data_IF_169056170462
#
_entry.id   IF_169056170462
#
_cell.length_a   1.000
_cell.length_b   1.000
_cell.length_c   1.000
_cell.angle_alpha   90.00
_cell.angle_beta   90.00
_cell.angle_gamma   90.00
#
_symmetry.space_group_name_H-M   'P 1'
#
loop_
_entity.id
_entity.type
_entity.pdbx_description
1 polymer ?
#
# COMPACT_ATOMS: atom_id res chain seq x y z
N UNK A 1 17.84 -12.26 -23.69
CA UNK A 1 16.83 -11.23 -24.40
C UNK A 1 16.99 -10.31 -25.26
N UNK A 2 16.66 -9.97 -26.54
CA UNK A 2 16.67 -9.42 -27.38
C UNK A 2 16.74 -7.43 -27.13
N UNK A 3 17.59 -7.09 -26.75
CA UNK A 3 17.65 -5.89 -26.90
C UNK A 3 16.62 -4.84 -28.03
N UNK A 4 15.56 -4.14 -27.02
CA UNK A 4 14.64 -3.14 -27.86
C UNK A 4 15.40 -2.14 -28.54
N UNK A 5 15.41 -2.66 -29.80
CA UNK A 5 16.17 -1.15 -30.50
C UNK A 5 15.67 0.17 -30.01
N UNK A 6 16.59 0.89 -29.45
CA UNK A 6 15.88 2.24 -28.91
C UNK A 6 15.37 2.87 -30.61
N UNK A 7 15.50 2.56 -31.52
CA UNK A 7 15.08 3.39 -33.11
C UNK A 7 13.44 2.42 -33.12
N UNK A 8 13.52 1.44 -32.91
CA UNK A 8 12.32 0.88 -32.54
C UNK A 8 10.70 1.81 -31.32
N UNK A 9 11.96 1.91 -30.69
CA UNK A 9 10.87 2.55 -29.41
C UNK A 9 10.67 4.10 -29.66
N UNK A 10 11.58 4.52 -30.22
CA UNK A 10 10.83 6.10 -30.64
C UNK A 10 10.51 6.45 -32.14
N UNK A 11 10.13 5.17 -32.68
CA UNK A 11 9.39 5.50 -33.86
C UNK A 11 7.96 5.21 -33.31
N UNK A 12 7.90 4.33 -32.44
CA UNK A 12 6.26 3.65 -31.18
C UNK A 12 6.06 5.51 -30.67
N UNK A 13 7.00 6.07 -30.15
CA UNK A 13 6.54 7.50 -29.33
C UNK A 13 6.61 8.27 -30.10
N UNK A 14 6.80 8.12 -31.23
CA UNK A 14 6.39 8.95 -32.31
C UNK A 14 4.49 9.67 -32.15
N UNK A 15 3.85 9.05 -31.80
CA UNK A 15 2.39 9.21 -31.49
C UNK A 15 2.21 9.86 -30.28
N UNK A 16 1.39 10.74 -30.35
CA UNK A 16 0.78 11.54 -28.69
C UNK A 16 0.43 10.44 -28.23
N UNK A 17 -0.45 10.19 -28.28
CA UNK A 17 -1.45 9.23 -27.03
C UNK A 17 -0.51 7.94 -26.70
N UNK A 18 0.59 7.22 -27.42
CA UNK A 18 1.32 6.38 -26.78
C UNK A 18 2.32 6.95 -25.93
N UNK A 19 2.68 8.37 -26.58
CA UNK A 19 3.62 8.87 -25.44
C UNK A 19 3.03 9.56 -23.81
N UNK A 20 1.68 10.02 -24.27
CA UNK A 20 0.81 9.90 -23.14
C UNK A 20 0.71 8.59 -22.22
N UNK A 21 0.01 7.77 -22.46
CA UNK A 21 0.09 6.14 -21.97
C UNK A 21 1.09 5.87 -21.74
N UNK A 22 1.88 6.01 -21.91
CA UNK A 22 3.69 5.67 -21.56
C UNK A 22 4.05 6.14 -20.15
N UNK A 23 3.96 7.64 -20.36
CA UNK A 23 4.03 8.56 -19.14
C UNK A 23 2.60 8.14 -17.83
N UNK A 24 1.59 7.84 -17.79
CA UNK A 24 0.78 7.51 -17.13
C UNK A 24 0.87 6.28 -16.91
N UNK A 25 1.39 5.04 -17.51
CA UNK A 25 1.83 3.96 -16.90
C UNK A 25 3.32 3.73 -16.15
N UNK A 26 4.13 4.64 -16.44
CA UNK A 26 5.65 4.74 -16.07
C UNK A 26 5.09 5.49 -14.30
N UNK A 27 3.90 6.01 -14.06
CA UNK A 27 3.77 6.81 -12.92
C UNK A 27 2.95 5.10 -11.52
N UNK A 28 1.85 4.96 -12.67
CA UNK A 28 0.83 3.74 -11.94
C UNK A 28 -0.16 2.66 -12.90
N UNK A 29 0.03 1.93 -12.16
CA UNK A 29 -0.49 0.57 -12.88
C UNK A 29 -1.74 0.96 -13.11
N UNK A 30 -2.79 1.06 -14.27
CA UNK A 30 -3.63 1.51 -15.22
C UNK A 30 -4.35 0.26 -15.70
N UNK A 31 -5.71 0.29 -15.56
CA UNK A 31 -6.58 -0.80 -16.62
C UNK A 31 -6.93 -0.31 -17.88
N UNK A 32 -7.58 -0.26 -18.85
CA UNK A 32 -8.10 0.13 -19.75
C UNK A 32 -9.19 0.77 -19.74
N UNK A 33 -10.06 0.60 -18.58
CA UNK A 33 -11.13 1.60 -18.37
C UNK A 33 -10.59 2.60 -17.49
N UNK A 34 -9.26 2.94 -17.12
CA UNK A 34 -8.79 3.74 -16.63
C UNK A 34 -8.39 4.85 -17.67
N UNK A 35 -7.32 3.91 -18.22
CA UNK A 35 -6.85 4.87 -19.41
C UNK A 35 -8.03 5.65 -20.42
N UNK A 36 -9.39 4.49 -20.49
CA UNK A 36 -10.23 5.19 -20.88
C UNK A 36 -10.55 6.53 -20.35
N UNK A 37 -11.27 6.86 -19.23
CA UNK A 37 -11.48 7.94 -18.13
C UNK A 37 -10.26 9.16 -18.41
N UNK A 38 -8.90 8.76 -18.59
CA UNK A 38 -7.88 9.85 -18.18
C UNK A 38 -7.81 10.10 -19.73
N UNK A 39 -7.27 9.78 -20.40
CA UNK A 39 -7.65 10.21 -21.82
C UNK A 39 -8.57 10.57 -22.82
N UNK A 40 -9.72 10.17 -22.37
CA UNK A 40 -11.12 10.44 -22.71
C UNK A 40 -11.06 9.37 -24.42
N UNK A 41 -10.11 8.48 -24.68
CA UNK A 41 -10.16 7.94 -25.43
C UNK A 41 -11.24 6.43 -25.42
N UNK A 42 -11.78 6.02 -26.90
CA UNK A 42 -12.52 5.10 -27.04
C UNK A 42 -11.59 3.60 -26.53
N UNK A 43 -12.26 2.35 -26.44
CA UNK A 43 -11.48 1.49 -25.88
C UNK A 43 -10.90 0.61 -26.71
N UNK A 44 -11.32 0.53 -28.12
CA UNK A 44 -10.41 -0.20 -29.56
C UNK A 44 -9.64 0.74 -29.67
N UNK A 45 -9.16 2.29 -30.05
CA UNK A 45 -7.95 3.11 -29.90
C UNK A 45 -7.15 2.88 -28.19
N UNK A 46 -7.99 2.74 -27.68
CA UNK A 46 -6.38 2.33 -26.27
C UNK A 46 -6.00 1.05 -25.98
N UNK A 47 -6.61 -0.06 -26.24
CA UNK A 47 -6.39 -1.41 -26.76
C UNK A 47 -5.10 -1.20 -27.62
N UNK A 48 -5.76 -0.89 -28.89
CA UNK A 48 -4.72 -0.72 -29.74
C UNK A 48 -2.84 0.07 -30.15
N UNK A 49 -3.18 1.14 -28.87
CA UNK A 49 -2.23 1.78 -28.49
C UNK A 49 -1.33 1.43 -27.45
N UNK A 50 -1.90 0.18 -26.59
CA UNK A 50 -1.28 -0.48 -26.07
C UNK A 50 -0.53 -1.74 -26.24
N UNK A 51 -1.17 -2.61 -27.55
CA UNK A 51 -0.77 -3.86 -28.11
C UNK A 51 0.83 -2.69 -28.94
N UNK A 52 1.09 -1.85 -29.36
CA UNK A 52 1.71 -1.34 -30.05
C UNK A 52 2.96 -1.25 -29.37
N UNK A 53 2.82 -0.93 -27.58
CA UNK A 53 3.53 0.00 -26.59
C UNK A 53 3.90 -1.52 -26.27
N UNK A 54 2.93 -2.64 -25.97
CA UNK A 54 3.41 -4.26 -25.52
C UNK A 54 4.37 -4.61 -26.61
N UNK A 55 4.35 -4.49 -28.03
CA UNK A 55 4.72 -5.22 -28.84
C UNK A 55 6.34 -4.60 -29.04
N UNK A 56 6.73 -3.24 -29.09
CA UNK A 56 7.62 -2.43 -28.45
C UNK A 56 8.62 -2.82 -27.08
N UNK A 57 7.91 -3.29 -26.14
CA UNK A 57 8.12 -3.98 -24.98
C UNK A 57 8.32 -2.89 -23.76
N UNK A 58 7.68 -1.68 -24.35
CA UNK A 58 7.81 -0.60 -23.42
C UNK A 58 6.47 -0.67 -22.56
N UNK A 59 5.32 -1.36 -22.59
CA UNK A 59 4.41 -1.77 -21.21
C UNK A 59 4.52 -3.14 -21.27
N UNK A 60 3.97 -3.82 -20.02
CA UNK A 60 3.94 -5.18 -19.73
C UNK A 60 2.23 -5.12 -18.92
N UNK A 61 2.12 -5.97 -19.01
CA UNK A 61 0.41 -6.41 -18.54
C UNK A 61 0.30 -7.50 -17.52
N UNK A 62 -0.99 -7.30 -16.72
CA UNK A 62 -1.01 -8.75 -15.92
C UNK A 62 -2.78 -9.12 -15.67
N UNK A 63 -2.81 -10.13 -16.06
CA UNK A 63 -4.75 -10.16 -15.34
C UNK A 63 -5.16 -10.37 -14.00
N UNK A 64 -5.98 -9.37 -13.52
CA UNK A 64 -6.26 -9.94 -12.26
C UNK A 64 -7.83 -9.73 -12.37
N UNK A 65 -8.87 -10.94 -12.48
CA UNK A 65 -9.75 -11.07 -12.19
C UNK A 65 -10.35 -11.12 -13.75
N UNK A 66 -11.56 -10.05 -13.99
CA UNK A 66 -12.24 -9.45 -14.97
C UNK A 66 -10.94 -8.54 -16.16
N UNK A 67 -10.16 -7.67 -15.01
CA UNK A 67 -9.48 -6.71 -15.55
C UNK A 67 -8.18 -6.79 -16.23
N UNK A 68 -7.48 -6.63 -17.18
CA UNK A 68 -6.12 -6.35 -17.66
C UNK A 68 -5.22 -4.82 -17.03
N UNK A 69 -4.32 -4.88 -16.46
CA UNK A 69 -3.82 -3.84 -15.64
C UNK A 69 -2.33 -3.46 -16.56
N UNK A 70 -2.01 -2.99 -16.77
CA UNK A 70 -0.67 -2.29 -17.38
C UNK A 70 -0.09 -1.49 -16.92
N UNK A 71 1.57 -2.05 -17.09
CA UNK A 71 2.48 -0.71 -16.37
C UNK A 71 3.45 -0.38 -17.53
N UNK A 72 4.24 0.80 -17.23
CA UNK A 72 5.58 0.60 -17.76
C UNK A 72 6.36 -0.30 -17.40
N UNK A 73 6.72 -0.61 -18.74
CA UNK A 73 8.33 -1.87 -18.53
C UNK A 73 9.12 -1.08 -18.81
N UNK A 74 10.82 -0.80 -17.47
CA UNK A 74 11.83 0.07 -17.44
C UNK A 74 12.28 -0.43 -19.34
N UNK A 75 12.20 0.32 -20.02
CA UNK A 75 12.72 0.35 -21.47
C UNK A 75 13.88 0.22 -21.63
N UNK A 76 15.14 0.58 -20.59
CA UNK A 76 16.23 0.75 -20.59
C UNK A 76 16.79 2.24 -20.11
N UNK A 77 17.82 2.31 -19.78
CA UNK A 77 18.01 3.91 -19.29
C UNK A 77 17.79 4.92 -20.20
N UNK A 78 17.75 5.06 -21.76
CA UNK A 78 17.57 5.54 -22.30
C UNK A 78 16.02 6.30 -21.96
N UNK A 79 15.23 5.41 -22.20
CA UNK A 79 13.86 5.48 -22.52
C UNK A 79 13.37 6.20 -21.10
N UNK A 80 13.14 5.73 -19.89
CA UNK A 80 13.62 6.63 -18.28
C UNK A 80 14.03 7.80 -18.63
N UNK A 81 15.25 7.93 -18.52
CA UNK A 81 15.78 9.11 -19.41
C UNK A 81 14.73 10.30 -19.60
N UNK A 82 14.28 9.87 -21.26
CA UNK A 82 13.24 10.49 -22.17
C UNK A 82 12.10 11.14 -21.25
N UNK A 83 11.47 10.11 -20.60
CA UNK A 83 10.12 9.91 -19.62
C UNK A 83 10.48 11.18 -18.54
N UNK A 84 11.60 10.91 -18.06
CA UNK A 84 12.05 12.02 -16.99
C UNK A 84 12.04 13.02 -17.21
N UNK A 85 12.32 13.58 -18.48
CA UNK A 85 12.79 14.82 -19.44
C UNK A 85 11.54 15.76 -19.43
N UNK A 86 10.24 14.53 -20.17
CA UNK A 86 8.97 14.84 -20.16
C UNK A 86 8.17 15.45 -19.34
N UNK A 87 8.25 14.73 -18.69
CA UNK A 87 7.71 15.20 -16.86
C UNK A 87 8.40 16.38 -16.63
N UNK A 88 9.23 16.74 -16.84
CA UNK A 88 9.78 18.11 -16.40
C UNK A 88 9.80 19.21 -17.23
N UNK A 89 9.28 18.78 -18.48
CA UNK A 89 8.77 19.95 -19.33
C UNK A 89 7.45 20.07 -19.48
N UNK A 90 6.08 20.07 -19.53
CA UNK A 90 5.30 20.54 -19.23
C UNK A 90 4.74 21.12 -20.36
N UNK A 91 5.60 22.04 -20.81
CA UNK A 91 4.89 22.88 -22.31
C UNK A 91 5.44 22.00 -23.15
N UNK A 92 6.17 21.49 -23.42
CA UNK A 92 6.22 19.98 -24.46
C UNK A 92 5.57 19.06 -24.88
N UNK A 93 4.22 19.13 -23.54
CA UNK A 93 3.12 18.01 -23.78
C UNK A 93 1.86 18.87 -22.95
N UNK A 94 1.45 19.70 -23.29
CA UNK A 94 0.58 20.37 -22.79
C UNK A 94 -0.64 19.25 -22.06
N UNK A 95 -0.73 18.27 -22.77
CA UNK A 95 -1.89 17.45 -22.73
C UNK A 95 -1.65 16.31 -21.03
N UNK A 96 -0.56 16.47 -21.32
CA UNK A 96 0.04 15.74 -19.71
C UNK A 96 0.02 16.11 -18.75
N UNK A 97 -0.80 17.33 -18.31
CA UNK A 97 -0.65 18.27 -17.23
C UNK A 97 -2.58 18.05 -17.17
N UNK A 98 -2.84 17.73 -17.95
CA UNK A 98 -4.66 17.38 -18.01
C UNK A 98 -4.80 16.20 -17.51
N UNK A 99 -3.93 15.38 -17.90
CA UNK A 99 -3.68 14.04 -17.95
C UNK A 99 -3.19 12.91 -16.38
N UNK A 100 -2.55 14.32 -15.83
CA UNK A 100 -1.24 14.13 -14.52
C UNK A 100 -3.26 14.28 -13.43
N UNK A 101 -3.67 15.38 -13.76
CA UNK A 101 -4.80 15.78 -12.91
C UNK A 101 -6.14 15.18 -12.68
N UNK A 102 -6.23 14.15 -14.59
CA UNK A 102 -7.44 12.95 -14.43
C UNK A 102 -6.67 11.92 -13.40
N UNK A 103 -5.72 11.70 -13.58
CA UNK A 103 -4.71 9.98 -12.78
C UNK A 103 -5.16 10.50 -11.40
N UNK A 104 -5.24 11.66 -10.81
CA UNK A 104 -5.60 11.78 -9.26
C UNK A 104 -7.13 12.03 -9.01
N UNK A 105 -7.58 11.91 -9.97
CA UNK A 105 -8.93 11.42 -9.85
C UNK A 105 -9.18 10.14 -10.06
N UNK A 106 -8.86 9.63 -10.38
CA UNK A 106 -8.90 8.27 -10.65
C UNK A 106 -8.28 7.33 -9.40
N UNK A 107 -6.86 8.15 -9.28
CA UNK A 107 -6.76 7.16 -8.01
C UNK A 107 -7.23 7.75 -6.72
N UNK A 108 -7.84 9.06 -6.49
CA UNK A 108 -8.90 9.46 -5.02
C UNK A 108 -10.38 8.39 -5.54
N UNK A 109 -10.66 8.10 -6.30
CA UNK A 109 -11.73 7.50 -6.95
C UNK A 109 -11.45 6.01 -6.34
N UNK A 110 -10.19 5.18 -6.30
CA UNK A 110 -9.92 3.92 -5.28
C UNK A 110 -9.33 4.28 -3.91
N UNK A 111 -9.70 5.29 -4.29
CA UNK A 111 -9.14 5.31 -2.24
C UNK A 111 -10.68 5.84 -1.85
N UNK A 112 -11.52 6.39 -2.45
CA UNK A 112 -13.03 6.52 -1.78
C UNK A 112 -13.82 5.07 -1.90
N UNK A 113 -13.35 4.37 -2.98
CA UNK A 113 -14.11 3.02 -3.20
C UNK A 113 -13.75 2.17 -1.72
N UNK A 114 -12.94 1.89 -1.61
CA UNK A 114 -12.13 1.14 -0.28
C UNK A 114 -12.36 1.74 1.00
N UNK A 115 -12.27 2.91 1.17
CA UNK A 115 -12.80 3.66 2.21
C UNK A 115 -14.52 3.35 2.23
N UNK A 116 -15.55 3.60 1.36
CA UNK A 116 -16.84 3.07 1.38
C UNK A 116 -17.07 1.14 1.72
N UNK A 117 -15.87 0.44 1.65
CA UNK A 117 -16.13 -0.65 1.44
C UNK A 117 -15.86 -0.75 2.77
N UNK A 118 -15.10 -0.35 3.51
CA UNK A 118 -15.08 -0.49 5.11
C UNK A 118 -15.78 0.24 5.72
N UNK A 119 -16.41 1.03 5.01
CA UNK A 119 -17.36 2.32 6.14
C UNK A 119 -18.49 1.17 6.00
N UNK A 120 -18.91 0.21 4.76
CA UNK A 120 -20.08 -0.65 5.14
C UNK A 120 -20.25 -1.74 5.61
N UNK A 121 -18.29 -1.96 6.18
CA UNK A 121 -18.31 -3.19 7.20
C UNK A 121 -18.45 -2.60 8.13
N UNK A 122 -18.29 -1.87 8.68
CA UNK A 122 -17.50 -1.03 10.06
C UNK A 122 -18.99 -1.69 11.23
N UNK A 123 -18.67 -2.18 12.63
CA UNK A 123 -19.54 -2.74 12.98
C UNK A 123 -19.59 -4.25 12.87
N UNK A 124 -19.46 -4.84 11.76
CA UNK A 124 -19.38 -6.22 11.33
C UNK A 124 -17.66 -6.60 11.07
N UNK A 125 -16.97 -6.25 10.65
CA UNK A 125 -15.61 -6.96 10.25
C UNK A 125 -14.88 -7.56 11.64
N UNK A 126 -15.36 -7.47 12.98
CA UNK A 126 -14.84 -8.60 13.96
C UNK A 126 -15.88 -9.05 14.08
N UNK A 127 -17.01 -9.87 13.12
CA UNK A 127 -17.83 -11.03 13.47
C UNK A 127 -17.40 -11.82 11.80
N UNK A 128 -17.29 -10.83 11.16
CA UNK A 128 -17.30 -11.77 9.73
C UNK A 128 -15.73 -12.27 9.13
N UNK A 129 -14.77 -10.89 9.11
CA UNK A 129 -13.42 -11.48 8.93
C UNK A 129 -12.70 -11.45 9.18
N UNK A 130 -12.34 -11.50 10.87
CA UNK A 130 -11.20 -12.16 11.12
C UNK A 130 -10.93 -13.49 11.52
N UNK A 131 -10.01 -14.11 10.56
CA UNK A 131 -9.49 -15.57 11.36
C UNK A 131 -8.71 -15.28 12.40
N UNK A 132 -8.98 -16.01 13.12
CA UNK A 132 -8.19 -16.16 14.22
C UNK A 132 -8.48 -15.68 15.99
N UNK A 133 -9.92 -15.65 15.80
CA UNK A 133 -10.50 -15.10 17.64
C UNK A 133 -9.60 -16.31 18.46
N UNK A 134 -8.87 -17.30 18.00
CA UNK A 134 -8.94 -18.33 18.81
C UNK A 134 -7.53 -18.35 19.45
N UNK A 135 -6.34 -17.31 19.51
CA UNK A 135 -5.42 -17.25 19.88
C UNK A 135 -5.28 -15.95 20.38
N UNK A 136 -6.79 -15.14 20.96
CA UNK A 136 -6.59 -14.00 21.83
C UNK A 136 -6.14 -14.22 23.34
N UNK A 137 -6.56 -15.26 23.96
CA UNK A 137 -5.43 -15.57 25.29
C UNK A 137 -4.04 -15.82 24.80
N UNK A 138 -3.63 -16.28 23.60
CA UNK A 138 -1.97 -16.21 23.61
C UNK A 138 -1.51 -15.21 23.50
N UNK A 139 -2.20 -14.23 22.77
CA UNK A 139 -1.80 -12.79 22.27
C UNK A 139 -1.73 -12.17 23.55
N UNK A 140 -2.78 -12.03 24.65
CA UNK A 140 -3.33 -11.83 25.73
C UNK A 140 -1.68 -11.91 26.99
N UNK A 141 -1.45 -13.26 26.74
CA UNK A 141 -0.39 -13.66 27.50
C UNK A 141 1.13 -13.45 26.96
N UNK A 142 1.24 -12.99 25.99
CA UNK A 142 2.32 -12.78 25.39
C UNK A 142 2.83 -10.95 25.54
N UNK A 143 1.56 -10.01 25.56
CA UNK A 143 1.21 -8.60 25.86
C UNK A 143 2.24 -8.53 27.37
N UNK A 144 1.63 -9.70 27.93
CA UNK A 144 2.36 -9.34 29.46
C UNK A 144 4.07 -9.46 29.60
N UNK A 145 4.63 -10.13 28.53
CA UNK A 145 6.21 -10.18 28.13
C UNK A 145 6.94 -8.68 27.81
N UNK A 146 5.95 -7.97 26.74
CA UNK A 146 6.16 -6.66 26.58
C UNK A 146 6.70 -5.42 27.51
N UNK A 147 7.69 -4.58 27.41
CA UNK A 147 7.67 -3.28 28.15
C UNK A 147 6.58 -2.45 28.00
N UNK A 148 6.29 -0.97 29.00
CA UNK A 148 5.40 -0.44 28.20
C UNK A 148 5.76 0.45 27.14
N UNK A 149 5.26 0.83 26.00
CA UNK A 149 5.39 1.49 24.63
C UNK A 149 4.62 2.26 24.22
N UNK A 150 5.33 3.27 23.31
CA UNK A 150 4.17 4.02 22.64
C UNK A 150 3.76 3.40 21.49
N UNK A 151 2.66 3.06 21.12
CA UNK A 151 2.65 2.34 19.51
C UNK A 151 1.38 2.82 18.71
N UNK A 152 1.76 2.85 17.53
CA UNK A 152 0.69 3.11 16.65
C UNK A 152 0.22 2.00 15.81
N UNK A 153 -0.89 2.00 15.77
CA UNK A 153 -1.52 1.01 15.17
C UNK A 153 -2.31 1.80 13.47
N UNK A 154 -1.39 1.17 12.28
CA UNK A 154 -1.23 1.96 11.01
C UNK A 154 -2.83 1.21 10.40
N UNK A 155 -3.89 1.45 9.92
CA UNK A 155 -4.71 0.91 9.70
C UNK A 155 -5.42 0.23 10.33
N UNK A 156 -5.94 1.24 11.97
CA UNK A 156 -6.57 0.29 12.84
C UNK A 156 -8.07 -0.11 12.53
N UNK A 157 -8.59 -0.04 11.41
CA UNK A 157 -10.01 -0.26 11.74
C UNK A 157 -11.01 0.25 12.58
N UNK A 158 -11.84 -1.00 13.19
CA UNK A 158 -12.42 -0.82 14.37
C UNK A 158 -11.35 -0.82 16.05
N UNK A 159 -10.41 -1.03 15.65
CA UNK A 159 -9.41 -1.61 16.50
C UNK A 159 -9.40 -2.40 17.69
N UNK A 160 -9.46 -3.72 17.33
CA UNK A 160 -10.00 -5.06 17.79
C UNK A 160 -7.84 -5.47 18.21
N UNK A 161 -6.79 -4.73 17.19
CA UNK A 161 -5.62 -4.98 17.62
C UNK A 161 -5.91 -3.77 18.90
N UNK A 162 -5.78 -2.87 18.83
CA UNK A 162 -5.93 -1.19 19.40
C UNK A 162 -6.18 -1.51 20.80
N UNK A 163 -7.18 -2.48 20.98
CA UNK A 163 -8.02 -2.89 22.30
C UNK A 163 -7.56 -3.81 22.85
N UNK A 164 -6.37 -4.98 22.21
CA UNK A 164 -5.84 -5.64 22.78
C UNK A 164 -4.62 -4.95 23.36
N UNK A 165 -3.66 -4.28 22.53
CA UNK A 165 -2.50 -3.69 23.11
C UNK A 165 -2.50 -2.57 23.96
N UNK A 166 -3.71 -1.49 23.68
CA UNK A 166 -3.65 -1.04 25.22
C UNK A 166 -3.46 -1.43 26.78
N UNK A 167 -3.98 -2.44 26.80
CA UNK A 167 -4.16 -3.52 27.99
C UNK A 167 -2.70 -3.30 28.43
N UNK A 168 -1.39 -2.79 28.46
CA UNK A 168 0.07 -3.10 28.08
C UNK A 168 0.52 -1.71 27.75
N UNK A 169 0.36 -1.20 26.46
CA UNK A 169 0.93 -0.44 25.80
C UNK A 169 1.13 1.05 27.01
N UNK A 170 1.79 1.79 27.16
CA UNK A 170 1.91 3.14 27.93
C UNK A 170 0.73 4.41 26.45
N UNK A 171 0.85 3.97 25.75
CA UNK A 171 -0.67 4.55 24.62
C UNK A 171 -0.52 4.14 23.61
N UNK A 172 -1.79 3.39 23.04
CA UNK A 172 -1.90 3.39 22.06
C UNK A 172 -2.34 4.58 21.16
N UNK A 173 -1.97 4.73 19.45
CA UNK A 173 -2.10 5.63 18.47
C UNK A 173 -2.75 4.86 17.51
N UNK A 174 -4.35 4.76 17.39
CA UNK A 174 -4.38 4.46 16.49
C UNK A 174 -5.12 5.07 15.17
N UNK A 175 -5.01 4.91 13.79
CA UNK A 175 -5.04 5.24 12.48
C UNK A 175 -5.54 4.84 11.80
N UNK A 176 -6.67 5.72 11.06
CA UNK A 176 -7.66 4.94 10.13
C UNK A 176 -8.14 6.36 9.35
N UNK A 177 -8.45 5.88 7.99
CA UNK A 177 -9.06 7.00 6.70
C UNK A 177 -10.00 7.06 6.78
N UNK A 178 -10.96 6.08 7.40
CA UNK A 178 -12.33 6.17 7.52
C UNK A 178 -13.00 6.56 8.81
N UNK A 179 -13.90 7.82 8.39
CA UNK A 179 -14.15 8.44 9.62
C UNK A 179 -15.42 7.65 10.68
N UNK A 180 -15.87 6.79 9.92
CA UNK A 180 -16.89 5.55 10.81
C UNK A 180 -15.51 4.88 11.67
N UNK A 181 -15.09 4.32 11.08
CA UNK A 181 -13.90 3.74 11.75
C UNK A 181 -13.20 4.47 13.27
N UNK A 182 -12.95 5.84 12.86
CA UNK A 182 -12.73 6.29 13.91
C UNK A 182 -13.55 6.69 14.70
N UNK A 183 -14.65 7.15 14.75
CA UNK A 183 -15.48 7.28 15.12
C UNK A 183 -16.33 5.95 16.52
N UNK A 184 -16.08 4.85 15.46
CA UNK A 184 -16.40 3.13 16.08
C UNK A 184 -15.33 3.42 17.48
N UNK A 185 -14.19 3.29 16.86
CA UNK A 185 -13.20 3.14 17.96
C UNK A 185 -13.03 4.35 18.95
N UNK A 186 -13.04 5.11 18.81
CA UNK A 186 -13.66 6.56 19.81
C UNK A 186 -14.36 5.85 20.63
N UNK A 187 -15.59 5.50 20.26
CA UNK A 187 -16.97 5.38 21.14
C UNK A 187 -16.41 4.34 21.84
N UNK A 188 -16.06 2.87 21.13
CA UNK A 188 -15.10 1.74 22.01
C UNK A 188 -14.61 2.15 22.96
N UNK A 189 -13.08 2.94 22.84
CA UNK A 189 -11.79 3.12 24.05
C UNK A 189 -12.90 3.78 25.03
N UNK A 190 -13.68 5.26 24.74
CA UNK A 190 -14.64 5.87 25.34
C UNK A 190 -15.69 4.77 26.76
N UNK A 191 -15.97 3.71 26.08
CA UNK A 191 -17.16 2.67 26.44
C UNK A 191 -16.27 1.84 27.44
N UNK A 192 -15.28 1.55 27.02
CA UNK A 192 -14.66 0.59 27.98
C UNK A 192 -13.25 1.31 28.93
N UNK A 193 -13.53 2.50 28.79
CA UNK A 193 -12.93 3.46 30.09
C UNK A 193 -11.37 3.42 29.45
N UNK A 194 -11.00 3.46 28.40
CA UNK A 194 -9.24 3.18 27.98
C UNK A 194 -8.97 4.49 27.66
N UNK A 195 -8.29 5.43 28.25
CA UNK A 195 -7.99 6.69 28.25
C UNK A 195 -6.48 6.81 27.16
N UNK A 196 -5.75 5.46 27.18
CA UNK A 196 -4.74 5.50 26.73
C UNK A 196 -4.83 4.71 25.80
N UNK A 197 -6.14 4.73 24.75
CA UNK A 197 -5.85 5.09 23.67
C UNK A 197 -6.61 5.93 22.72
N UNK A 198 -5.84 6.20 21.69
CA UNK A 198 -6.33 7.99 21.37
C UNK A 198 -6.38 7.37 19.54
N UNK A 199 -7.94 7.36 18.90
CA UNK A 199 -8.12 7.23 17.54
C UNK A 199 -7.85 8.40 16.95
N UNK A 200 -6.96 8.75 15.63
CA UNK A 200 -7.05 9.73 14.58
C UNK A 200 -7.29 9.35 13.36
N UNK A 201 -8.06 10.09 12.51
CA UNK A 201 -7.99 9.91 11.09
C UNK A 201 -7.16 10.32 10.44
N UNK A 202 -6.02 9.48 9.56
CA UNK A 202 -5.36 9.89 8.74
C UNK A 202 -5.16 8.60 7.80
N UNK A 203 -4.28 9.12 6.38
CA UNK A 203 -4.09 8.10 5.90
C UNK A 203 -2.04 7.71 6.30
N UNK A 204 -2.50 6.33 5.23
CA UNK A 204 -0.87 5.81 5.92
C UNK A 204 -0.40 5.77 5.18
N UNK A 205 -0.02 6.82 4.30
CA UNK A 205 0.70 7.81 3.50
C UNK A 205 0.95 9.45 3.66
N UNK A 206 0.14 9.64 4.96
CA UNK A 206 0.86 10.81 6.09
C UNK A 206 -0.08 10.99 7.10
N UNK A 207 0.87 10.15 7.67
CA UNK A 207 0.13 9.89 8.94
C UNK A 207 0.25 11.20 10.53
N UNK A 208 -0.82 11.17 10.55
CA UNK A 208 -1.26 12.34 11.72
C UNK A 208 -0.41 12.40 12.91
N UNK A 209 1.18 11.62 13.13
CA UNK A 209 1.86 11.31 13.92
C UNK A 209 3.06 12.12 13.87
N UNK A 210 3.69 12.70 14.74
CA UNK A 210 4.56 13.67 15.08
C UNK A 210 6.01 12.28 14.56
N UNK A 211 7.56 13.13 14.43
CA UNK A 211 8.44 12.45 13.97
C UNK A 211 9.34 12.19 15.44
N UNK A 212 9.63 10.72 15.39
CA UNK A 212 9.77 10.00 16.22
C UNK A 212 9.49 10.02 17.86
N UNK A 213 8.00 9.93 17.55
CA UNK A 213 6.74 10.01 18.53
C UNK A 213 6.48 8.44 19.45
N UNK A 214 6.60 7.22 18.54
CA UNK A 214 6.66 6.12 19.34
C UNK A 214 7.64 4.85 19.02
N UNK A 215 7.37 4.29 19.81
CA UNK A 215 8.22 3.00 19.99
C UNK A 215 8.19 1.76 18.96
N UNK A 216 6.56 1.72 18.40
CA UNK A 216 6.18 0.74 17.92
C UNK A 216 5.45 0.92 16.64
N UNK A 217 5.75 0.74 15.50
CA UNK A 217 4.72 0.83 14.44
C UNK A 217 4.16 -0.12 13.97
N UNK A 218 2.93 -0.69 13.92
CA UNK A 218 2.60 -1.87 12.96
C UNK A 218 1.54 -1.71 12.17
N UNK A 219 1.50 -2.44 11.31
CA UNK A 219 0.46 -2.99 10.25
C UNK A 219 -0.13 -4.31 10.59
N UNK A 220 -1.21 -4.40 10.62
CA UNK A 220 -1.88 -5.45 10.82
C UNK A 220 -3.26 -5.57 9.81
N UNK A 221 -2.61 -6.49 8.65
CA UNK A 221 -3.60 -6.90 7.62
C UNK A 221 -3.74 -5.35 6.74
N UNK A 222 -3.38 -4.30 7.05
CA UNK A 222 -3.78 -2.48 6.81
C UNK A 222 -2.45 -2.17 5.24
N UNK A 223 -1.55 -3.01 5.27
CA UNK A 223 -0.36 -2.23 4.38
C UNK A 223 -0.90 -2.16 3.03
N UNK A 224 -1.83 -3.84 2.33
CA UNK A 224 -1.77 -4.22 0.98
C UNK A 224 -3.20 -3.24 0.55
N UNK A 225 -3.60 -2.35 1.10
CA UNK A 225 -4.66 -1.15 1.24
C UNK A 225 -4.08 -0.05 0.83
N UNK A 226 -2.53 0.55 1.20
CA UNK A 226 -2.20 1.39 0.78
C UNK A 226 -1.65 1.66 -1.02
N UNK A 227 -1.96 2.78 -1.07
CA UNK A 227 -1.87 2.85 -2.94
C UNK A 227 0.01 2.61 -3.29
N UNK A 228 0.54 3.49 -1.99
CA UNK A 228 2.07 3.28 -2.67
C UNK A 228 3.07 2.95 -0.73
N UNK A 229 2.87 1.07 -0.63
CA UNK A 229 3.12 0.71 0.74
C UNK A 229 4.24 1.60 1.04
N UNK A 230 5.72 1.79 -0.04
CA UNK A 230 6.85 2.56 0.06
C UNK A 230 6.94 3.76 1.45
N UNK A 231 5.62 4.69 0.16
CA UNK A 231 5.49 5.63 1.49
C UNK A 231 4.68 5.56 2.26
N UNK A 232 3.98 4.73 2.91
CA UNK A 232 3.44 3.85 4.14
C UNK A 232 4.70 3.53 4.97
N UNK A 233 5.54 3.25 4.57
CA UNK A 233 6.56 2.60 5.52
C UNK A 233 7.14 3.74 5.82
N UNK A 234 7.54 4.48 4.94
CA UNK A 234 8.45 6.13 5.13
C UNK A 234 7.46 6.52 6.23
N UNK A 235 6.68 6.75 6.45
CA UNK A 235 5.58 7.25 7.39
C UNK A 235 5.90 6.68 8.71
N UNK A 236 5.88 5.54 8.51
CA UNK A 236 6.07 4.77 9.95
C UNK A 236 7.47 4.66 10.21
N UNK A 237 8.59 4.75 9.61
CA UNK A 237 10.10 5.29 9.81
C UNK A 237 9.84 6.53 10.65
N UNK A 238 9.46 7.35 10.12
CA UNK A 238 9.12 8.87 10.07
C UNK A 238 8.87 8.57 11.44
N UNK A 239 7.67 8.24 12.20
CA UNK A 239 7.44 8.80 13.83
C UNK A 239 7.65 7.54 14.33
N UNK A 240 8.61 6.60 13.73
CA UNK A 240 9.17 5.51 15.28
C UNK A 240 10.29 6.55 15.55
N UNK A 241 10.76 6.19 16.64
CA UNK A 241 12.11 6.73 17.57
C UNK A 241 13.36 6.33 16.74
N UNK A 242 14.45 6.42 17.20
CA UNK A 242 15.80 6.04 16.84
C UNK A 242 15.94 4.46 17.91
N UNK A 243 16.22 3.12 17.09
CA UNK A 243 15.95 2.10 18.12
C UNK A 243 14.50 1.58 17.96
N UNK A 244 13.33 2.16 17.61
CA UNK A 244 12.05 1.62 17.53
C UNK A 244 11.56 0.96 16.47
N UNK A 245 10.85 -0.18 16.25
CA UNK A 245 10.24 -1.61 15.51
C UNK A 245 9.05 -0.61 14.70
N UNK A 246 9.04 -1.35 13.36
CA UNK A 246 8.49 -1.86 12.78
C UNK A 246 8.13 -3.71 12.79
N UNK A 247 6.60 -3.64 12.82
CA UNK A 247 6.03 -4.74 13.01
C UNK A 247 4.66 -4.94 11.61
N UNK A 248 4.83 -5.80 10.80
CA UNK A 248 4.00 -6.20 9.46
C UNK A 248 3.62 -7.53 9.92
N UNK A 249 2.07 -7.45 10.45
CA UNK A 249 1.20 -8.74 9.84
C UNK A 249 0.52 -8.26 8.66
N UNK A 250 0.58 -9.26 7.49
CA UNK A 250 0.15 -8.88 6.03
C UNK A 250 -0.09 -10.30 5.26
N UNK A 251 -0.96 -10.29 4.14
CA UNK A 251 -1.27 -11.51 3.16
C UNK A 251 0.07 -11.89 2.38
N UNK A 252 0.35 -12.95 2.54
CA UNK A 252 1.66 -13.57 1.47
C UNK A 252 0.56 -13.46 0.08
N UNK A 253 2.01 -12.66 -0.98
CA UNK A 253 1.10 -12.35 -1.87
C UNK A 253 1.10 -13.71 -2.98
N UNK A 254 -0.65 -13.11 -3.34
CA UNK A 254 -2.07 -14.40 -4.13
C UNK A 254 -2.31 -14.16 -5.11
N UNK A 255 -3.25 -14.90 -5.80
CA UNK A 255 -3.75 -14.64 -7.01
C UNK A 255 -4.96 -14.82 -7.17
N UNK A 256 -5.85 -14.45 -5.82
CA UNK A 256 -6.95 -15.01 -5.90
C UNK A 256 -7.47 -13.03 -6.10
N UNK A 257 -8.32 -13.27 -7.49
CA UNK A 257 -8.24 -11.74 -7.72
C UNK A 257 -9.10 -11.31 -7.23
N UNK A 258 -10.59 -12.02 -6.96
CA UNK A 258 -11.56 -10.81 -5.99
C UNK A 258 -11.72 -10.93 -5.27
N UNK A 259 -10.32 -10.51 -4.20
CA UNK A 259 -10.61 -10.06 -3.27
C UNK A 259 -9.99 -7.98 -3.55
N UNK A 260 -10.00 -8.10 -4.33
CA UNK A 260 -9.93 -6.69 -4.93
C UNK A 260 -11.23 -6.13 -5.06
N UNK A 261 -12.13 -6.96 -4.97
CA UNK A 261 -13.70 -6.10 -4.83
C UNK A 261 -14.73 -6.78 -4.28
N UNK A 262 -14.22 -7.97 -3.29
CA UNK A 262 -14.46 -8.42 -1.96
C UNK A 262 -13.86 -8.08 -0.67
N UNK A 263 -13.02 -7.71 -0.69
CA UNK A 263 -12.07 -6.96 0.54
C UNK A 263 -11.74 -5.53 0.31
N UNK A 264 -11.83 -5.15 -1.32
CA UNK A 264 -11.05 -3.59 -1.58
C UNK A 264 -9.48 -3.82 -1.65
N UNK A 265 -8.67 -4.66 -1.57
CA UNK A 265 -7.46 -4.91 -1.48
C UNK A 265 -7.03 -4.43 -3.02
N UNK A 266 -6.12 -3.42 -2.72
CA UNK A 266 -4.89 -2.60 -3.72
C UNK A 266 -4.20 -3.74 -3.69
N UNK A 267 -3.33 -3.90 -3.18
CA UNK A 267 -2.59 -5.27 -3.34
C UNK A 267 -3.08 -6.60 -3.00
N UNK A 268 -2.12 -7.43 -3.83
CA UNK A 268 -2.73 -8.84 -3.58
C UNK A 268 -1.73 -9.39 -2.56
N UNK A 269 -1.34 -8.72 -1.29
CA UNK A 269 -1.04 -9.06 -0.78
C UNK A 269 1.22 -9.02 -1.12
N UNK A 270 2.32 -9.37 -0.21
CA UNK A 270 3.28 -9.13 -0.28
C UNK A 270 4.06 -10.19 0.00
N UNK A 271 5.16 -10.57 -1.35
CA UNK A 271 6.68 -11.94 -0.57
C UNK A 271 7.15 -11.15 0.29
N UNK A 272 7.93 -12.27 1.01
CA UNK A 272 8.93 -12.29 2.11
C UNK A 272 9.85 -11.15 1.23
N UNK A 273 10.67 -11.24 0.02
CA UNK A 273 11.55 -10.80 -0.25
C UNK A 273 11.40 -9.12 -1.03
N UNK A 274 9.70 -9.25 -1.16
CA UNK A 274 10.08 -8.24 -1.35
C UNK A 274 9.71 -6.92 0.34
N UNK A 275 8.96 -7.28 1.12
CA UNK A 275 8.95 -6.79 2.55
C UNK A 275 10.18 -6.82 2.74
N UNK A 276 11.36 -7.61 2.55
CA UNK A 276 12.42 -7.44 3.01
C UNK A 276 13.25 -5.82 2.36
N UNK A 277 12.80 -6.55 0.83
CA UNK A 277 13.29 -4.64 0.34
C UNK A 277 12.65 -3.71 0.16
N UNK A 278 11.44 -3.59 0.64
CA UNK A 278 10.48 -2.13 0.80
C UNK A 278 11.43 -1.82 2.43
N UNK A 279 11.52 -2.49 3.12
CA UNK A 279 11.80 -2.14 4.26
C UNK A 279 13.28 -1.74 4.38
N UNK A 280 14.41 -2.35 3.70
CA UNK A 280 15.62 -1.54 3.46
C UNK A 280 16.13 -0.59 2.80
N UNK A 281 14.36 -0.25 1.80
CA UNK A 281 14.91 1.04 0.93
C UNK A 281 14.80 2.31 1.87
N UNK A 282 13.60 2.48 2.51
CA UNK A 282 13.28 2.93 3.73
C UNK A 282 14.08 3.01 5.20
N UNK A 283 15.13 2.30 5.25
CA UNK A 283 16.11 2.23 6.00
C UNK A 283 16.08 1.55 7.03
N UNK A 284 15.13 0.55 7.52
CA UNK A 284 15.22 -0.31 8.23
C UNK A 284 16.16 -1.29 7.92
N UNK A 285 16.85 -1.37 9.52
CA UNK A 285 18.02 -2.46 9.54
C UNK A 285 17.29 -4.02 10.23
N UNK A 286 17.82 -4.90 10.69
CA UNK A 286 18.02 -6.24 11.46
C UNK A 286 16.57 -6.94 10.61
N UNK A 287 16.05 -6.51 9.34
CA UNK A 287 14.91 -6.85 9.18
C UNK A 287 14.56 -8.33 9.05
N UNK A 288 13.59 -8.89 9.45
CA UNK A 288 13.14 -10.10 9.05
C UNK A 288 11.48 -10.78 8.60
N UNK A 289 11.74 -11.92 7.95
CA UNK A 289 10.41 -12.25 7.25
C UNK A 289 10.29 -13.30 7.59
N UNK A 290 8.75 -14.08 8.00
CA UNK A 290 8.39 -15.04 7.92
C UNK A 290 6.81 -15.50 7.71
N UNK A 291 6.72 -16.57 7.00
CA UNK A 291 5.02 -17.30 6.69
C UNK A 291 4.66 -17.61 8.45
N UNK A 292 3.56 -16.57 8.92
CA UNK A 292 3.44 -17.36 10.47
C UNK A 292 1.93 -17.66 10.14
N UNK A 293 1.42 -17.94 9.46
CA UNK A 293 -0.23 -18.63 9.57
C UNK A 293 -0.13 -18.69 7.90
N UNK A 294 -1.03 -20.31 7.96
CA UNK A 294 -2.09 -20.16 6.45
C UNK A 294 -3.48 -20.78 6.75
N UNK A 295 -4.47 -20.09 5.90
CA UNK A 295 -5.73 -20.75 7.02
C UNK A 295 -6.12 -21.98 6.16
N UNK A 296 -6.88 -22.50 6.76
CA UNK A 296 -7.50 -23.83 6.63
C UNK A 296 -8.73 -24.06 5.37
N UNK A 297 -9.80 -22.36 5.10
CA UNK A 297 -10.60 -22.53 4.08
C UNK A 297 -10.04 -21.68 3.24
N UNK A 298 -10.63 -22.46 1.77
CA UNK A 298 -10.70 -21.80 0.46
C UNK A 298 -10.45 -20.01 0.73
N UNK A 299 -9.34 -19.23 -0.05
CA UNK A 299 -8.97 -19.77 -0.95
C UNK A 299 -7.42 -19.65 -0.06
N UNK A 300 -7.51 -20.36 1.41
CA UNK A 300 -5.91 -20.87 1.79
C UNK A 300 -4.66 -19.24 2.01
N UNK A 301 -5.71 -18.37 2.51
CA UNK A 301 -4.58 -17.09 2.26
C UNK A 301 -3.59 -17.65 3.49
N UNK A 302 -2.15 -16.65 3.70
CA UNK A 302 -1.82 -16.98 4.33
C UNK A 302 -1.00 -15.77 4.89
N UNK A 303 -0.45 -15.77 5.74
CA UNK A 303 -0.06 -14.45 6.75
C UNK A 303 1.57 -14.04 6.87
N UNK A 304 1.74 -13.12 6.42
CA UNK A 304 3.48 -12.81 6.17
C UNK A 304 3.71 -11.86 7.68
N UNK A 305 4.70 -12.50 8.27
CA UNK A 305 4.89 -11.38 9.65
C UNK A 305 6.68 -10.93 9.01
N UNK A 306 6.39 -9.31 8.90
CA UNK A 306 7.95 -8.60 8.75
C UNK A 306 8.05 -7.91 9.70
N UNK A 307 9.24 -7.92 10.38
CA UNK A 307 9.91 -6.81 11.10
C UNK A 307 10.99 -6.09 10.99
N UNK A 308 11.68 -5.10 11.60
CA UNK A 308 12.73 -4.40 10.60
C UNK A 308 12.99 -3.37 12.26
N UNK A 309 13.88 -2.41 12.84
CA UNK A 309 14.42 -1.60 13.13
C UNK A 309 15.14 -0.73 13.11
N UNK A 310 14.30 0.90 13.04
CA UNK A 310 14.84 1.76 12.72
C UNK A 310 16.42 2.24 13.22
N UNK A 311 17.21 2.63 12.26
CA UNK A 311 18.60 2.79 12.57
C UNK A 311 18.98 3.94 13.80
N UNK A 312 19.67 3.74 14.64
CA UNK A 312 20.41 4.51 15.47
C UNK A 312 20.95 5.44 14.58
N UNK A 313 20.45 6.70 14.53
CA UNK A 313 21.39 7.72 14.00
C UNK A 313 22.63 7.91 14.92
N UNK A 314 24.16 7.60 14.66
CA UNK A 314 25.03 7.76 15.36
C UNK A 314 26.22 6.68 15.52
N UNK A 315 25.54 5.43 15.35
CA UNK A 315 26.13 4.37 15.55
C UNK A 315 27.19 4.22 14.29
N UNK A 316 28.10 4.80 13.65
CA UNK A 316 28.83 4.51 13.45
C UNK A 316 30.11 3.15 14.10
N UNK A 317 29.91 2.27 13.12
CA UNK A 317 30.33 0.95 13.49
C UNK A 317 31.81 1.38 13.87
N UNK A 318 32.42 1.35 14.98
CA UNK A 318 34.37 0.90 15.17
C UNK A 318 34.65 0.02 15.02
#
# INVERSE_FOLDING_TARGET
>A
MAATSIVKSLRVLGDINRLRMLLLLSREELSVAELQEILGMGQSSISTHLAQLKHAGLVEDRRAGKNIWYRSKAGGEVISKLLDLLQKAPQELPEAKDDEAALELVLRKRQDKTRAFFDDMAGRLGREYIPGRSWRSIAEALLLLLPPMVIADLGAGEGAFSLLLVQRAKQVIAVDNSDKMVELGTALARNQGLPSLEYRKGDLEAVPIADSAVDLALFSQSLHHALHPERALTEASRILRPGGRIVILDLVQHRFAEARELYADVWLGFSEVELEMLLGKVGFSDVQTSIVHKEEKAPHFQTVLATGIKAIVGAVLG
#
